data_IF_993088002142
#
_entry.id   IF_993088002142
#
_cell.length_a   1.000
_cell.length_b   1.000
_cell.length_c   1.000
_cell.angle_alpha   90.00
_cell.angle_beta   90.00
_cell.angle_gamma   90.00
#
_symmetry.space_group_name_H-M   'P 1'
#
loop_
_entity.id
_entity.type
_entity.pdbx_description
1 polymer ?
#
# COMPACT_ATOMS: atom_id res chain seq x y z
N UNK A 1 -2.21 8.90 -5.52
CA UNK A 1 -1.48 8.07 -4.94
C UNK A 1 -0.20 8.01 -4.71
N UNK A 2 0.09 8.13 -3.48
CA UNK A 2 2.00 8.17 -2.89
C UNK A 2 2.10 6.19 -2.83
N UNK A 3 3.03 5.97 -3.41
CA UNK A 3 3.37 4.55 -3.15
C UNK A 3 4.02 4.40 -1.70
N UNK A 4 3.08 3.49 -1.28
CA UNK A 4 3.71 3.44 0.79
C UNK A 4 2.68 2.34 1.27
N UNK A 5 3.11 1.17 1.20
CA UNK A 5 2.93 0.31 1.75
C UNK A 5 4.03 -0.82 2.61
N UNK A 6 3.24 -1.75 3.86
CA UNK A 6 4.02 -2.92 4.00
C UNK A 6 3.29 -3.49 5.02
N UNK A 7 4.42 -4.48 5.79
CA UNK A 7 3.81 -5.30 6.67
C UNK A 7 4.18 -4.97 8.50
N UNK A 8 3.80 -5.18 9.26
CA UNK A 8 3.85 -4.86 10.87
C UNK A 8 3.06 -5.46 11.45
N UNK A 9 4.47 -6.41 12.51
CA UNK A 9 3.87 -7.46 13.23
C UNK A 9 4.50 -7.18 14.39
N UNK A 10 2.75 -7.38 15.07
CA UNK A 10 2.70 -6.90 16.85
C UNK A 10 2.57 -8.16 17.79
N UNK A 11 3.54 -8.16 18.91
CA UNK A 11 3.22 -9.32 20.05
C UNK A 11 2.15 -9.06 20.96
N UNK A 12 1.67 -9.62 21.03
CA UNK A 12 0.44 -9.19 22.10
C UNK A 12 0.16 -10.70 23.27
N UNK A 13 0.65 -10.80 23.92
CA UNK A 13 0.42 -12.01 25.35
C UNK A 13 0.94 -13.01 24.73
N UNK A 14 2.18 -12.48 24.33
CA UNK A 14 2.94 -14.00 23.29
C UNK A 14 2.43 -14.37 21.88
N UNK A 15 1.05 -14.06 21.66
CA UNK A 15 0.84 -14.42 20.31
C UNK A 15 1.23 -13.23 19.43
N UNK A 16 1.79 -13.10 18.25
CA UNK A 16 1.99 -12.44 17.02
C UNK A 16 0.61 -12.47 16.54
N UNK A 17 0.84 -10.93 15.39
CA UNK A 17 -0.35 -10.42 15.05
C UNK A 17 0.38 -9.77 13.24
N UNK A 18 -0.48 -10.21 12.80
CA UNK A 18 0.56 -9.50 11.39
C UNK A 18 -0.68 -8.54 10.55
N UNK A 19 -0.41 -7.25 10.05
CA UNK A 19 -0.98 -6.31 9.92
C UNK A 19 -0.41 -5.97 8.32
N UNK A 20 -1.08 -5.36 7.70
CA UNK A 20 -0.70 -4.75 6.25
C UNK A 20 -1.17 -3.40 6.64
N UNK A 21 -0.06 -1.84 6.57
CA UNK A 21 -0.42 -0.81 6.07
C UNK A 21 -0.16 -0.70 4.85
N UNK A 22 -0.88 0.21 4.54
CA UNK A 22 -0.88 1.43 2.89
C UNK A 22 -1.33 2.57 3.34
N UNK A 23 -1.19 3.59 2.24
CA UNK A 23 -1.68 4.47 2.17
C UNK A 23 -3.28 4.83 1.06
N UNK A 24 -3.98 5.49 1.37
CA UNK A 24 -5.66 5.33 0.87
C UNK A 24 -5.65 6.80 0.46
N UNK A 25 -5.97 7.63 -0.93
CA UNK A 25 -6.60 8.58 -1.44
C UNK A 25 -7.63 8.75 -0.65
N UNK A 26 -7.80 10.08 -0.02
CA UNK A 26 -8.61 10.86 0.94
C UNK A 26 -9.14 11.99 0.02
N UNK A 27 -10.79 11.80 0.25
CA UNK A 27 -11.36 13.36 -0.28
C UNK A 27 -10.61 14.57 -0.12
N UNK A 28 -10.04 15.48 -0.89
CA UNK A 28 -9.50 16.83 -0.73
C UNK A 28 -8.08 16.60 -0.21
N UNK A 29 -7.67 15.47 -0.88
CA UNK A 29 -6.45 15.87 -1.51
C UNK A 29 -5.44 15.15 -0.12
N UNK A 30 -6.01 15.08 0.93
CA UNK A 30 -5.63 13.95 2.13
C UNK A 30 -5.20 12.90 1.65
N UNK A 31 -4.04 12.49 2.58
CA UNK A 31 -3.75 11.06 2.46
C UNK A 31 -4.33 10.28 4.10
N UNK A 32 -4.85 9.01 3.97
CA UNK A 32 -4.84 8.57 4.81
C UNK A 32 -3.92 6.99 5.09
N UNK A 33 -3.13 7.19 6.48
CA UNK A 33 -2.82 5.55 6.10
C UNK A 33 -3.47 4.78 6.78
N UNK A 34 -3.65 3.30 6.35
CA UNK A 34 -4.67 2.38 6.51
C UNK A 34 -4.14 0.87 7.49
N UNK A 35 -4.58 0.44 8.37
CA UNK A 35 -3.75 -0.83 8.97
C UNK A 35 -4.66 -1.84 9.04
N UNK A 36 -4.36 -2.78 8.14
CA UNK A 36 -5.76 -3.75 8.43
C UNK A 36 -5.06 -5.07 8.85
N UNK A 37 -5.92 -5.53 9.63
CA UNK A 37 -5.10 -6.56 10.48
C UNK A 37 -5.62 -8.54 9.63
N UNK A 38 -4.53 -9.08 9.37
CA UNK A 38 -4.27 -9.50 8.85
C UNK A 38 -3.86 -11.55 9.21
N UNK A 39 -4.30 -11.47 10.58
CA UNK A 39 -4.29 -12.78 11.71
C UNK A 39 -3.60 -13.07 12.12
N UNK A 40 -2.68 -14.34 12.50
CA UNK A 40 -1.76 -14.65 13.07
C UNK A 40 -0.80 -14.74 12.42
N UNK A 41 0.42 -14.64 12.39
CA UNK A 41 2.10 -13.93 12.05
C UNK A 41 2.47 -15.43 11.39
N UNK A 42 1.90 -16.50 12.50
CA UNK A 42 2.45 -17.60 11.74
C UNK A 42 1.18 -18.87 10.75
N UNK A 43 0.29 -18.22 10.57
CA UNK A 43 -0.70 -19.01 9.99
C UNK A 43 -0.52 -18.42 8.47
N UNK A 44 -0.47 -19.68 7.27
CA UNK A 44 -0.03 -19.90 6.12
C UNK A 44 -1.23 -19.00 5.36
N UNK A 45 -2.36 -19.17 5.84
CA UNK A 45 -4.05 -18.53 5.10
C UNK A 45 -3.54 -16.70 5.49
N UNK A 46 -2.38 -16.33 6.51
CA UNK A 46 -2.14 -14.85 6.60
C UNK A 46 -1.04 -14.35 5.80
N UNK A 47 0.09 -15.23 5.69
CA UNK A 47 0.72 -15.49 4.68
C UNK A 47 0.38 -14.82 3.04
N UNK A 48 -0.86 -15.67 2.82
CA UNK A 48 -1.41 -15.92 1.28
C UNK A 48 -2.30 -14.54 1.40
N UNK A 49 -2.93 -14.17 2.33
CA UNK A 49 -3.29 -12.38 2.38
C UNK A 49 -2.32 -11.54 2.35
N UNK A 50 -1.33 -11.31 2.83
CA UNK A 50 -0.58 -10.52 3.02
C UNK A 50 0.13 -10.29 1.89
N UNK A 51 0.47 -11.40 0.94
CA UNK A 51 0.98 -11.56 -0.69
C UNK A 51 -0.01 -10.72 -1.49
N UNK A 52 -1.33 -11.39 -1.11
CA UNK A 52 -2.41 -11.16 -2.48
C UNK A 52 -2.30 -9.32 -2.18
N UNK A 53 -2.51 -9.12 -0.94
CA UNK A 53 -2.73 -7.87 -0.63
C UNK A 53 -1.76 -6.70 -0.96
N UNK A 54 -0.40 -7.06 -0.83
CA UNK A 54 1.28 -6.30 -1.37
C UNK A 54 0.95 -6.37 -2.88
N UNK A 55 0.66 -7.23 -3.32
CA UNK A 55 0.65 -7.40 -4.93
C UNK A 55 -0.52 -6.66 -5.61
N UNK A 56 -1.66 -6.46 -4.82
CA UNK A 56 -2.74 -5.45 -5.73
C UNK A 56 -2.88 -4.32 -5.35
N UNK A 57 -1.81 -3.92 -4.42
CA UNK A 57 -1.89 -2.66 -4.00
C UNK A 57 -0.45 -2.09 -4.53
N UNK A 58 0.38 -2.81 -4.91
CA UNK A 58 1.43 -2.20 -5.62
C UNK A 58 1.23 -2.44 -7.45
N UNK A 59 0.50 -3.02 -7.66
CA UNK A 59 -0.07 -3.37 -9.05
C UNK A 59 -0.98 -1.89 -9.43
N UNK A 60 -1.71 -1.70 -8.61
CA UNK A 60 -2.33 -0.22 -8.52
C UNK A 60 -1.04 1.05 -8.34
N UNK A 61 -0.55 0.64 -7.60
CA UNK A 61 0.56 1.61 -7.77
C UNK A 61 1.68 1.98 -8.76
N UNK A 62 1.44 1.09 -9.40
CA UNK A 62 2.55 1.23 -10.53
C UNK A 62 1.93 1.86 -11.74
N UNK A 63 -0.13 1.66 -12.10
CA UNK A 63 -0.59 2.11 -13.04
C UNK A 63 -0.82 3.78 -12.34
N UNK A 64 -0.63 4.16 -11.55
CA UNK A 64 -1.00 5.70 -10.99
C UNK A 64 0.71 6.36 -10.97
N UNK A 65 1.37 5.58 -10.75
CA UNK A 65 2.84 6.22 -10.78
C UNK A 65 3.06 6.55 -12.68
N UNK A 66 2.67 5.86 -13.61
CA UNK A 66 2.93 5.48 -14.74
C UNK A 66 2.24 7.22 -15.04
N UNK A 67 0.91 7.55 -14.88
CA UNK A 67 0.28 8.09 -15.12
C UNK A 67 0.66 9.47 -14.37
N UNK A 68 1.33 9.48 -13.62
CA UNK A 68 1.77 10.78 -12.91
C UNK A 68 3.13 11.07 -14.08
N UNK A 69 3.62 10.35 -14.07
CA UNK A 69 4.86 10.24 -15.01
C UNK A 69 4.98 10.86 -16.08
N UNK A 70 3.76 10.41 -16.64
CA UNK A 70 3.44 10.81 -18.00
C UNK A 70 2.50 12.57 -18.00
N UNK A 71 2.14 12.78 -16.71
CA UNK A 71 1.78 14.37 -16.89
C UNK A 71 2.82 15.04 -16.40
N UNK A 72 3.97 14.86 -15.80
CA UNK A 72 5.02 15.37 -15.49
C UNK A 72 5.84 15.44 -16.62
N UNK A 73 6.02 14.45 -17.43
CA UNK A 73 6.49 14.88 -18.80
C UNK A 73 6.14 15.47 -19.73
N UNK A 74 5.01 15.23 -19.83
CA UNK A 74 3.67 16.52 -20.59
C UNK A 74 3.91 18.04 -20.04
N UNK A 75 3.76 18.50 -18.93
CA UNK A 75 4.59 19.77 -18.41
C UNK A 75 5.90 20.14 -18.53
N UNK A 76 6.76 18.83 -18.70
CA UNK A 76 8.40 19.32 -18.73
C UNK A 76 8.05 20.02 -20.82
N UNK A 77 7.18 19.12 -21.04
CA UNK A 77 7.00 19.23 -22.66
C UNK A 77 6.55 20.50 -22.98
N UNK A 78 5.68 21.06 -22.30
CA UNK A 78 4.74 22.63 -22.57
C UNK A 78 5.98 23.46 -21.99
N UNK A 79 7.00 23.58 -21.22
CA UNK A 79 7.99 24.86 -20.90
C UNK A 79 8.92 24.84 -21.68
N UNK A 80 9.15 23.65 -22.69
CA UNK A 80 10.48 23.63 -23.76
C UNK A 80 9.87 24.23 -25.01
#
# INVERSE_FOLDING_TARGET
MQPGCGVYVTEVRNRRYAYFWHYEDAPGGRRRQRLEYMGPADGDATAARLRKAVEEYLAKAAVALEAERRRILAEIAAIA
#
